data_IF_692713335312
#
_entry.id   IF_692713335312
#
_cell.length_a   1.000
_cell.length_b   1.000
_cell.length_c   1.000
_cell.angle_alpha   90.00
_cell.angle_beta   90.00
_cell.angle_gamma   90.00
#
_symmetry.space_group_name_H-M   'P 1'
#
loop_
_entity.id
_entity.type
_entity.pdbx_description
1 polymer ?
#
# COMPACT_ATOMS: atom_id res chain seq x y z
N UNK A 1 24.09 -0.09 12.42
CA UNK A 1 23.87 -0.85 11.31
C UNK A 1 22.61 -1.24 11.49
N UNK A 2 22.31 -2.48 12.09
CA UNK A 2 20.84 -2.55 12.26
C UNK A 2 19.57 -2.23 12.84
N UNK A 3 19.83 -0.84 13.51
CA UNK A 3 19.17 0.03 13.82
C UNK A 3 18.35 0.37 12.49
N UNK A 4 19.37 0.70 11.94
CA UNK A 4 19.35 2.14 10.51
C UNK A 4 18.04 1.09 9.28
N UNK A 5 19.25 -0.55 9.35
CA UNK A 5 17.87 -1.25 8.54
C UNK A 5 16.48 -1.72 8.82
N UNK A 6 16.32 -1.97 9.98
CA UNK A 6 15.26 -1.93 10.71
C UNK A 6 14.44 -0.58 10.50
N UNK A 7 14.94 0.66 10.85
CA UNK A 7 14.71 1.82 10.41
C UNK A 7 13.57 2.27 8.87
N UNK A 8 14.94 1.92 7.84
CA UNK A 8 14.57 1.91 6.62
C UNK A 8 13.35 1.11 6.03
N UNK A 9 13.42 -0.42 6.97
CA UNK A 9 12.61 -1.54 6.05
C UNK A 9 10.90 -0.92 6.99
N UNK A 10 11.08 -0.14 8.60
CA UNK A 10 9.82 0.61 8.88
C UNK A 10 8.93 1.45 8.41
N UNK A 11 10.02 2.31 8.03
CA UNK A 11 9.67 3.35 7.00
C UNK A 11 8.99 2.77 5.80
N UNK A 12 9.45 1.46 5.20
CA UNK A 12 8.95 1.33 3.84
C UNK A 12 7.69 0.39 4.25
N UNK A 13 7.26 -0.55 5.35
CA UNK A 13 6.41 -0.63 5.87
C UNK A 13 4.88 0.40 5.90
N UNK A 14 5.21 1.11 6.91
CA UNK A 14 4.80 2.44 7.54
C UNK A 14 3.77 3.00 5.89
N UNK A 15 4.96 3.19 5.03
CA UNK A 15 4.43 3.33 3.70
C UNK A 15 3.18 2.77 2.94
N UNK A 16 3.74 1.64 2.41
CA UNK A 16 2.93 0.37 1.80
C UNK A 16 1.79 0.75 2.78
N UNK A 17 1.58 0.26 4.36
CA UNK A 17 0.46 0.11 5.05
C UNK A 17 -0.30 1.57 4.96
N UNK A 18 -0.11 2.52 4.92
CA UNK A 18 -0.59 3.79 4.03
C UNK A 18 -1.34 3.60 2.84
N UNK A 19 -0.24 3.48 2.10
CA UNK A 19 -1.34 3.19 0.06
C UNK A 19 -1.97 1.95 0.48
N UNK A 20 -2.03 1.38 1.03
CA UNK A 20 -3.08 0.28 1.19
C UNK A 20 -4.10 0.75 2.33
N UNK A 21 -4.38 1.64 2.72
CA UNK A 21 -5.17 2.37 3.58
C UNK A 21 -6.01 3.38 2.81
N UNK A 22 -4.93 4.12 1.93
CA UNK A 22 -5.48 4.63 0.85
C UNK A 22 -6.57 4.21 0.16
N UNK A 23 -5.98 3.20 -0.58
CA UNK A 23 -6.31 2.45 -1.92
C UNK A 23 -7.55 1.04 -1.28
N UNK A 24 -7.83 0.97 -0.64
CA UNK A 24 -8.27 -0.06 -0.22
C UNK A 24 -9.87 0.80 0.23
N UNK A 25 -10.90 -0.11 0.11
CA UNK A 25 -11.95 0.39 -0.01
C UNK A 25 -12.84 0.33 1.27
N UNK A 26 -13.38 0.97 1.68
CA UNK A 26 -14.11 1.74 3.37
C UNK A 26 -15.50 2.01 2.90
N UNK A 27 -15.85 1.80 4.18
CA UNK A 27 -17.39 2.28 4.31
C UNK A 27 -17.92 3.17 5.10
N UNK A 28 -18.57 4.54 4.81
CA UNK A 28 -18.88 4.97 5.19
C UNK A 28 -20.51 5.18 5.61
N UNK A 29 -21.25 5.09 6.56
CA UNK A 29 -22.87 5.08 6.96
C UNK A 29 -23.10 6.29 7.23
N UNK A 30 -24.01 6.84 6.03
CA UNK A 30 -24.39 7.97 6.12
C UNK A 30 -25.79 8.32 5.32
N UNK A 31 -26.46 9.67 5.34
CA UNK A 31 -27.38 9.85 4.48
C UNK A 31 -26.81 10.56 3.91
N UNK A 32 -27.56 10.85 2.70
CA UNK A 32 -27.25 11.29 1.32
C UNK A 32 -28.28 12.85 1.41
N UNK A 33 -27.98 13.65 1.36
CA UNK A 33 -28.21 15.39 0.94
C UNK A 33 -28.55 15.40 -0.39
N UNK A 34 -28.16 15.02 -1.31
CA UNK A 34 -27.75 15.57 -3.29
C UNK A 34 -26.50 15.12 -3.61
N UNK A 35 -26.84 15.81 -5.01
CA UNK A 35 -25.15 15.46 -5.51
C UNK A 35 -25.20 16.81 -6.41
N UNK A 36 -23.52 17.06 -6.98
CA UNK A 36 -23.75 18.04 -7.57
C UNK A 36 -22.85 17.59 -9.07
N UNK A 37 -22.58 18.52 -10.08
CA UNK A 37 -22.20 18.17 -11.03
C UNK A 37 -20.79 19.48 -10.93
N UNK A 38 -19.81 19.55 -11.22
CA UNK A 38 -18.82 20.57 -11.15
C UNK A 38 -17.62 20.24 -11.96
N UNK A 39 -17.83 21.59 -13.06
CA UNK A 39 -16.63 21.20 -14.01
C UNK A 39 -15.26 22.00 -13.53
N UNK A 40 -14.03 21.18 -13.35
CA UNK A 40 -12.91 21.23 -12.62
C UNK A 40 -11.91 21.73 -13.72
N UNK A 41 -11.33 22.50 -13.78
CA UNK A 41 -9.96 22.90 -14.39
C UNK A 41 -8.99 22.23 -13.50
N UNK A 42 -8.36 21.09 -14.36
CA UNK A 42 -7.37 20.42 -13.45
C UNK A 42 -6.33 21.32 -14.01
N UNK A 43 -5.19 21.74 -13.46
CA UNK A 43 -3.74 22.25 -13.60
C UNK A 43 -3.29 21.25 -13.94
N UNK A 44 -2.31 21.39 -14.34
CA UNK A 44 -0.93 20.37 -14.31
C UNK A 44 -0.26 20.49 -13.24
N UNK A 45 0.19 19.80 -12.63
CA UNK A 45 0.68 19.36 -11.43
C UNK A 45 -0.52 19.62 -10.42
N UNK A 46 -1.12 19.31 -9.95
CA UNK A 46 -2.44 19.12 -8.90
C UNK A 46 -2.30 17.84 -8.33
N UNK A 47 -1.47 17.58 -7.21
CA UNK A 47 -1.17 16.32 -6.72
C UNK A 47 -1.94 15.52 -6.67
N UNK A 48 -3.63 15.72 -6.38
CA UNK A 48 -4.50 14.42 -6.41
C UNK A 48 -5.54 14.54 -7.48
N UNK A 49 -5.19 15.92 -8.38
CA UNK A 49 -6.85 15.58 -9.04
C UNK A 49 -5.94 15.52 -10.81
N UNK A 50 -4.52 15.14 -10.69
CA UNK A 50 -3.77 15.30 -11.89
C UNK A 50 -3.98 14.08 -12.68
N UNK A 51 -5.02 13.46 -12.90
CA UNK A 51 -5.11 11.83 -13.67
C UNK A 51 -5.45 12.42 -14.95
N UNK A 52 -4.86 12.54 -15.79
CA UNK A 52 -5.89 12.47 -17.63
C UNK A 52 -6.01 10.77 -17.58
N UNK A 53 -7.14 10.43 -17.88
CA UNK A 53 -7.54 9.59 -18.49
C UNK A 53 -7.09 8.87 -19.64
N UNK A 54 -7.03 7.67 -19.59
CA UNK A 54 -6.33 6.69 -21.02
C UNK A 54 -7.12 7.37 -22.01
N UNK A 55 -6.18 8.21 -22.53
CA UNK A 55 -5.71 8.81 -24.06
C UNK A 55 -6.56 10.41 -24.62
N UNK A 56 -6.70 11.38 -23.07
CA UNK A 56 -7.07 12.72 -22.81
C UNK A 56 -6.20 13.48 -22.79
N UNK A 57 -6.11 14.53 -23.52
CA UNK A 57 -5.41 16.00 -23.67
C UNK A 57 -5.12 15.91 -22.32
N UNK A 58 -3.68 17.05 -21.98
CA UNK A 58 -3.45 17.14 -20.58
C UNK A 58 -3.38 18.82 -20.33
N UNK A 59 -4.80 19.53 -21.14
CA UNK A 59 -5.19 20.54 -21.16
C UNK A 59 -7.02 20.09 -20.67
N UNK A 60 -7.29 19.30 -19.94
CA UNK A 60 -8.64 18.71 -19.93
C UNK A 60 -9.19 19.05 -18.43
N UNK A 61 -9.80 20.33 -18.89
CA UNK A 61 -11.33 20.71 -17.93
C UNK A 61 -12.43 19.28 -18.05
N UNK A 62 -12.79 19.34 -17.11
CA UNK A 62 -13.53 17.69 -17.01
C UNK A 62 -14.90 17.79 -15.55
N UNK A 63 -16.02 17.28 -16.24
CA UNK A 63 -16.86 17.60 -15.59
C UNK A 63 -17.17 16.07 -13.91
N UNK A 64 -16.57 16.28 -12.86
CA UNK A 64 -17.19 15.63 -11.71
C UNK A 64 -17.58 15.64 -11.14
N UNK A 65 -18.44 14.86 -10.77
CA UNK A 65 -19.53 14.70 -10.17
C UNK A 65 -19.30 13.91 -8.53
N UNK A 66 -19.98 14.84 -7.77
CA UNK A 66 -20.04 15.10 -6.63
C UNK A 66 -21.57 14.07 -5.38
N UNK A 67 -21.59 13.44 -4.75
CA UNK A 67 -21.98 13.44 -3.97
C UNK A 67 -21.99 13.84 -2.37
N UNK A 68 -23.19 14.81 -1.77
CA UNK A 68 -23.22 15.29 -0.84
C UNK A 68 -24.05 14.28 0.23
N UNK A 69 -23.59 14.38 1.77
CA UNK A 69 -23.90 13.53 2.57
C UNK A 69 -23.66 13.58 3.71
N UNK A 70 -24.43 13.25 4.50
CA UNK A 70 -24.38 13.87 6.39
C UNK A 70 -24.31 12.13 7.06
N UNK A 71 -23.13 12.65 8.38
CA UNK A 71 -22.71 11.33 9.05
C UNK A 71 -23.70 11.32 9.97
N UNK A 72 -24.03 10.23 11.12
CA UNK A 72 -24.70 9.98 12.50
C UNK A 72 -24.36 11.17 12.87
N UNK A 73 -23.38 11.96 13.32
CA UNK A 73 -22.92 12.93 14.17
C UNK A 73 -23.13 14.41 13.28
N UNK A 74 -24.32 14.56 12.56
CA UNK A 74 -24.18 15.65 12.06
C UNK A 74 -23.36 16.42 11.12
N UNK A 75 -22.06 15.85 10.93
CA UNK A 75 -20.72 15.81 10.33
C UNK A 75 -20.90 15.72 8.59
N UNK A 76 -20.91 16.72 7.84
CA UNK A 76 -20.89 16.88 6.04
C UNK A 76 -20.00 16.04 5.63
N UNK A 77 -20.07 15.25 4.82
CA UNK A 77 -19.16 13.81 4.29
C UNK A 77 -19.78 14.33 2.87
N UNK A 78 -18.87 14.59 1.87
CA UNK A 78 -18.73 14.62 0.17
C UNK A 78 -17.40 13.26 -0.40
N UNK A 79 -18.33 13.42 -1.33
CA UNK A 79 -17.45 11.99 -2.16
C UNK A 79 -17.37 12.24 -2.97
N UNK A 80 -16.34 12.35 -3.88
CA UNK A 80 -16.23 12.50 -5.41
C UNK A 80 -17.02 11.06 -5.89
N UNK A 81 -17.36 11.25 -7.58
CA UNK A 81 -17.89 9.83 -7.81
C UNK A 81 -17.41 9.88 -9.78
N UNK A 82 -16.01 9.51 -10.21
CA UNK A 82 -15.44 9.31 -10.90
C UNK A 82 -15.68 7.75 -11.67
N UNK A 83 -15.76 7.47 -12.46
CA UNK A 83 -15.15 6.61 -12.96
C UNK A 83 -13.70 6.42 -12.80
N UNK A 84 -13.58 4.59 -12.44
CA UNK A 84 -11.65 4.30 -12.21
C UNK A 84 -11.63 3.73 -13.69
N UNK A 85 -12.40 2.67 -14.39
CA UNK A 85 -11.99 2.33 -15.94
C UNK A 85 -10.85 1.50 -15.55
N UNK A 86 -9.56 1.62 -16.36
CA UNK A 86 -8.33 1.17 -16.26
C UNK A 86 -7.58 1.56 -15.67
N UNK A 87 -7.76 2.51 -14.48
CA UNK A 87 -6.67 3.30 -13.85
C UNK A 87 -6.70 2.80 -12.51
N UNK A 88 -4.79 2.79 -12.24
CA UNK A 88 -5.05 2.71 -10.52
C UNK A 88 -6.23 3.43 -9.59
N UNK A 89 -7.17 2.66 -8.36
CA UNK A 89 -6.68 1.13 -8.15
C UNK A 89 -7.58 1.01 -9.23
N UNK A 90 -7.61 -0.64 -9.72
CA UNK A 90 -8.09 -1.04 -10.77
C UNK A 90 -9.77 -1.92 -10.19
N UNK A 91 -10.18 -0.93 -9.88
CA UNK A 91 -12.00 -1.44 -9.07
C UNK A 91 -12.59 -1.53 -10.58
N UNK A 92 -12.71 -0.67 -11.80
CA UNK A 92 -12.94 -1.05 -13.06
C UNK A 92 -14.11 -0.61 -13.12
N UNK A 93 -14.31 0.36 -12.27
CA UNK A 93 -15.81 1.40 -12.15
C UNK A 93 -16.40 2.12 -13.79
N UNK A 94 -17.23 2.19 -13.63
CA UNK A 94 -17.68 2.72 -15.52
C UNK A 94 -19.18 3.07 -15.44
N UNK A 95 -19.33 3.27 -14.19
CA UNK A 95 -21.42 3.66 -14.01
C UNK A 95 -21.34 4.79 -12.94
N UNK A 96 -20.08 5.75 -12.97
CA UNK A 96 -20.68 7.28 -12.60
C UNK A 96 -21.62 7.72 -12.59
N UNK A 97 -22.51 7.55 -13.39
CA UNK A 97 -23.43 8.15 -14.01
C UNK A 97 -24.69 7.52 -13.74
N UNK A 98 -24.62 6.27 -13.45
CA UNK A 98 -25.96 5.50 -12.82
C UNK A 98 -25.87 5.66 -10.95
N UNK A 99 -24.63 5.63 -10.71
CA UNK A 99 -24.11 5.67 -9.28
C UNK A 99 -25.07 7.45 -8.41
N UNK A 100 -24.42 8.15 -9.11
CA UNK A 100 -25.13 9.34 -9.22
C UNK A 100 -26.59 10.12 -9.13
N UNK A 101 -27.46 9.04 -10.66
CA UNK A 101 -28.51 8.84 -10.36
C UNK A 101 -29.33 8.08 -9.45
N UNK A 102 -28.93 7.16 -8.82
CA UNK A 102 -29.04 6.27 -7.82
C UNK A 102 -29.15 7.45 -6.29
N UNK A 103 -28.01 7.69 -6.25
CA UNK A 103 -27.81 8.95 -5.69
C UNK A 103 -28.48 10.15 -4.89
N UNK A 104 -29.29 10.74 -5.93
CA UNK A 104 -30.20 11.42 -6.52
C UNK A 104 -31.48 10.89 -5.85
N UNK A 105 -31.70 9.96 -6.50
CA UNK A 105 -32.92 9.19 -5.85
C UNK A 105 -33.24 9.03 -4.51
N UNK A 106 -32.19 8.13 -3.60
CA UNK A 106 -31.89 8.50 -2.26
C UNK A 106 -31.92 9.64 -1.48
N UNK A 107 -30.97 10.82 -1.92
CA UNK A 107 -31.31 11.73 -1.37
C UNK A 107 -32.92 12.40 -0.90
N UNK A 108 -33.83 12.00 -2.08
CA UNK A 108 -35.43 12.22 -1.96
C UNK A 108 -36.07 11.53 -0.68
N UNK A 109 -35.20 10.40 0.03
CA UNK A 109 -35.95 9.80 0.61
C UNK A 109 -35.80 9.73 2.21
N UNK A 110 -36.52 10.42 2.87
CA UNK A 110 -36.13 11.74 4.19
C UNK A 110 -35.69 10.70 5.12
N UNK A 111 -34.71 10.27 5.90
CA UNK A 111 -33.91 9.04 7.10
C UNK A 111 -33.63 7.89 6.32
N UNK A 112 -33.51 8.30 4.76
CA UNK A 112 -32.37 6.40 4.30
C UNK A 112 -30.99 6.61 4.71
N UNK A 113 -30.33 5.62 5.30
CA UNK A 113 -29.31 5.92 5.86
C UNK A 113 -28.48 4.36 4.54
N UNK A 114 -27.13 4.84 4.35
CA UNK A 114 -26.55 4.20 3.44
C UNK A 114 -25.34 4.02 3.38
N UNK A 115 -24.59 2.79 3.32
CA UNK A 115 -23.40 2.69 3.17
C UNK A 115 -22.79 2.97 1.38
N UNK A 116 -22.26 4.10 1.79
CA UNK A 116 -20.90 4.29 0.59
C UNK A 116 -19.87 4.07 0.61
N UNK A 117 -19.56 2.97 -0.14
CA UNK A 117 -18.30 2.33 -0.87
C UNK A 117 -17.58 2.96 -1.02
N UNK A 118 -16.24 3.79 -0.68
CA UNK A 118 -15.49 4.67 -1.13
C UNK A 118 -13.96 4.00 -1.11
N UNK A 119 -13.05 4.68 -1.65
CA UNK A 119 -11.33 4.70 -1.17
C UNK A 119 -10.88 6.15 -1.45
N UNK A 120 -9.90 6.70 -0.88
CA UNK A 120 -8.76 7.95 -0.52
C UNK A 120 -9.69 8.54 0.86
N UNK A 121 -8.75 9.48 1.15
CA UNK A 121 -9.17 10.42 2.32
C UNK A 121 -9.52 11.55 1.41
N UNK A 122 -10.64 11.42 3.06
CA UNK A 122 -10.65 13.22 3.09
C UNK A 122 -10.22 14.32 3.65
N UNK A 123 -9.67 15.21 2.67
CA UNK A 123 -8.65 15.98 3.20
C UNK A 123 -8.87 17.52 2.79
N UNK A 124 -9.13 18.12 3.63
CA UNK A 124 -9.94 19.40 3.74
C UNK A 124 -9.23 20.47 2.75
N UNK A 125 -7.88 20.84 3.32
CA UNK A 125 -7.02 21.11 2.81
C UNK A 125 -6.52 21.35 1.92
N UNK A 126 -6.05 20.19 1.13
CA UNK A 126 -6.02 20.14 -0.34
C UNK A 126 -7.40 19.87 -1.10
N UNK A 127 -8.47 19.91 -0.58
CA UNK A 127 -9.63 20.05 -1.28
C UNK A 127 -9.79 18.54 -1.53
N UNK A 128 -9.16 17.19 -0.76
CA UNK A 128 -9.21 16.00 -1.62
C UNK A 128 -10.34 15.37 -1.04
N UNK A 129 -11.14 14.48 -2.07
CA UNK A 129 -12.19 13.75 -1.84
C UNK A 129 -12.12 12.45 -1.84
N UNK A 130 -12.64 11.85 -1.11
CA UNK A 130 -12.56 10.18 -1.03
C UNK A 130 -13.61 10.02 -2.42
N UNK A 131 -13.39 9.16 -3.37
CA UNK A 131 -13.83 8.33 -4.55
C UNK A 131 -15.06 7.49 -4.35
N UNK A 132 -16.25 7.82 -4.57
CA UNK A 132 -17.43 6.80 -4.30
C UNK A 132 -16.95 5.19 -5.30
N UNK A 133 -17.69 4.05 -4.70
CA UNK A 133 -17.72 3.01 -5.78
C UNK A 133 -19.00 2.28 -5.80
N UNK A 134 -19.98 2.53 -4.59
CA UNK A 134 -21.16 2.14 -4.91
C UNK A 134 -22.02 2.51 -3.54
N UNK A 135 -23.26 2.29 -3.96
CA UNK A 135 -24.26 2.82 -2.58
C UNK A 135 -24.81 1.61 -2.17
N UNK A 136 -25.21 1.20 -0.91
CA UNK A 136 -26.03 0.32 -0.35
C UNK A 136 -27.14 0.79 0.41
N UNK A 137 -27.96 0.79 0.53
CA UNK A 137 -28.97 0.97 1.51
C UNK A 137 -28.57 -0.20 2.59
N UNK A 138 -29.01 0.69 4.14
CA UNK A 138 -28.64 -0.45 5.42
C UNK A 138 -29.64 -0.02 6.38
N UNK A 139 -29.84 -0.39 7.32
CA UNK A 139 -31.00 0.01 8.40
C UNK A 139 -30.82 0.98 9.09
N UNK A 140 -29.55 1.13 9.82
CA UNK A 140 -29.28 2.45 10.38
C UNK A 140 -27.86 2.78 10.08
N UNK A 141 -27.69 3.50 11.37
CA UNK A 141 -26.09 3.83 11.49
C UNK A 141 -25.03 3.36 12.20
N UNK A 142 -25.67 2.35 13.21
CA UNK A 142 -24.68 1.19 13.31
C UNK A 142 -24.48 -0.03 13.23
N UNK A 143 -24.76 -0.29 11.82
CA UNK A 143 -24.99 -1.52 11.05
C UNK A 143 -24.11 -2.17 11.04
N UNK A 144 -23.46 -3.02 11.62
CA UNK A 144 -22.06 -3.95 11.45
C UNK A 144 -21.81 -4.37 9.90
N UNK A 145 -20.65 -3.65 9.46
CA UNK A 145 -20.62 -4.43 7.54
C UNK A 145 -18.97 -5.13 7.67
N UNK A 146 -18.90 -6.18 7.27
CA UNK A 146 -17.52 -7.13 7.51
C UNK A 146 -16.69 -6.49 5.81
N UNK A 147 -15.92 -6.31 6.25
CA UNK A 147 -15.02 -5.45 5.07
C UNK A 147 -14.33 -6.92 4.11
N UNK A 148 -14.92 -8.59 3.32
CA UNK A 148 -14.62 -9.05 2.87
C UNK A 148 -13.71 -9.18 1.83
N UNK A 149 -14.03 -8.29 1.06
CA UNK A 149 -13.19 -7.52 -0.39
C UNK A 149 -11.56 -7.41 0.55
N UNK A 150 -11.48 -6.36 1.73
CA UNK A 150 -10.28 -6.15 2.18
C UNK A 150 -9.78 -7.49 3.00
N UNK A 151 -10.51 -8.64 3.57
CA UNK A 151 -10.09 -9.81 4.47
C UNK A 151 -9.49 -10.64 3.47
N UNK A 152 -10.25 -10.56 2.33
CA UNK A 152 -9.56 -11.71 1.48
C UNK A 152 -8.68 -11.02 0.50
N UNK A 153 -8.41 -9.81 0.03
CA UNK A 153 -7.58 -9.29 -0.93
C UNK A 153 -6.24 -9.16 0.20
N UNK A 154 -6.33 -8.99 1.65
CA UNK A 154 -5.24 -9.22 2.61
C UNK A 154 -4.31 -10.06 2.11
N UNK A 155 -5.20 -11.27 2.62
CA UNK A 155 -5.10 -12.63 3.14
C UNK A 155 -4.29 -13.23 1.88
N UNK A 156 -4.49 -12.85 0.67
CA UNK A 156 -4.03 -13.25 -0.88
C UNK A 156 -2.48 -12.61 -1.03
N UNK A 157 -2.81 -11.90 -0.49
CA UNK A 157 -1.69 -10.32 -0.48
C UNK A 157 -0.30 -11.28 0.45
N UNK A 158 -1.17 -11.48 1.48
CA UNK A 158 -0.32 -11.81 2.35
C UNK A 158 0.82 -13.57 2.48
N UNK A 159 -0.62 -14.07 1.61
CA UNK A 159 0.10 -15.38 0.95
C UNK A 159 1.05 -15.67 -0.26
N UNK A 160 1.07 -14.54 -0.80
CA UNK A 160 1.67 -14.04 -2.12
C UNK A 160 3.25 -13.93 -1.75
N UNK A 161 2.72 -12.52 -0.78
CA UNK A 161 4.32 -12.26 -0.16
C UNK A 161 4.85 -13.14 0.78
N UNK A 162 4.25 -14.20 1.09
CA UNK A 162 5.08 -15.02 2.38
C UNK A 162 5.58 -16.34 1.09
N UNK A 163 5.19 -16.45 0.11
CA UNK A 163 5.24 -17.29 -0.72
C UNK A 163 6.82 -16.86 -1.53
N UNK A 164 6.58 -15.56 -1.67
CA UNK A 164 7.97 -15.47 -2.42
C UNK A 164 9.15 -14.78 -1.38
N UNK A 165 8.72 -14.61 0.01
CA UNK A 165 9.88 -14.86 0.52
C UNK A 165 10.41 -16.33 0.88
N UNK A 166 9.34 -17.27 0.85
CA UNK A 166 9.97 -18.49 0.74
C UNK A 166 10.64 -19.12 -0.24
N UNK A 167 10.43 -18.60 -1.58
CA UNK A 167 11.06 -19.11 -2.83
C UNK A 167 12.64 -18.62 -2.16
N UNK A 168 12.20 -17.21 -2.46
CA UNK A 168 13.90 -16.39 -2.14
C UNK A 168 14.78 -17.11 -1.24
N UNK A 169 14.15 -17.49 0.07
CA UNK A 169 14.70 -18.21 1.28
C UNK A 169 15.32 -19.79 0.85
N UNK A 170 14.88 -20.45 -0.20
CA UNK A 170 14.83 -21.54 -0.79
C UNK A 170 16.22 -21.32 -1.97
N UNK A 171 16.44 -20.16 -2.54
CA UNK A 171 17.11 -19.72 -3.52
C UNK A 171 18.46 -19.19 -2.88
N UNK A 172 18.32 -18.67 -1.56
CA UNK A 172 19.78 -18.09 -0.57
C UNK A 172 20.52 -19.63 -0.07
N UNK A 173 19.37 -20.30 0.43
CA UNK A 173 20.19 -21.67 1.28
C UNK A 173 20.96 -22.33 0.20
N UNK A 174 20.19 -22.72 -1.58
CA UNK A 174 20.82 -23.23 -2.62
C UNK A 174 22.13 -22.97 -3.28
N UNK A 175 22.00 -21.11 -3.24
CA UNK A 175 23.08 -20.51 -4.39
C UNK A 175 24.12 -19.75 -3.59
N UNK A 176 23.52 -18.88 -2.39
CA UNK A 176 24.26 -18.11 -1.43
C UNK A 176 25.00 -18.64 -0.58
N UNK A 177 24.52 -19.17 0.13
CA UNK A 177 24.76 -19.70 1.81
C UNK A 177 26.18 -21.03 1.11
N UNK A 178 26.48 -21.62 0.01
CA UNK A 178 27.16 -22.47 0.16
C UNK A 178 28.39 -21.93 -0.18
N UNK A 179 28.45 -20.48 -1.19
CA UNK A 179 29.45 -19.88 -1.72
C UNK A 179 30.13 -18.49 -0.81
N UNK A 180 29.65 -18.29 0.13
CA UNK A 180 29.28 -17.59 1.46
C UNK A 180 30.48 -18.58 2.19
N UNK A 181 29.71 -19.68 2.18
CA UNK A 181 30.67 -20.56 3.09
C UNK A 181 32.24 -21.33 2.69
N UNK A 182 32.41 -21.21 1.29
CA UNK A 182 33.62 -21.18 1.14
C UNK A 182 34.38 -20.35 0.44
N UNK A 183 33.63 -19.01 0.87
CA UNK A 183 34.74 -17.82 0.77
C UNK A 183 35.11 -17.72 2.15
N UNK A 184 34.17 -17.63 3.03
CA UNK A 184 34.77 -18.14 4.78
C UNK A 184 35.64 -19.27 5.09
N UNK A 185 35.72 -19.98 4.40
CA UNK A 185 36.80 -21.64 4.66
C UNK A 185 38.21 -20.73 4.19
N UNK A 186 38.71 -20.50 2.51
CA UNK A 186 39.59 -19.96 2.01
C UNK A 186 40.28 -18.67 2.84
N UNK A 187 39.34 -18.01 3.26
CA UNK A 187 40.01 -16.66 3.88
C UNK A 187 40.33 -17.10 5.69
N UNK A 188 39.46 -18.17 5.69
CA UNK A 188 39.97 -18.98 7.66
C UNK A 188 41.65 -19.71 7.42
N UNK A 189 41.87 -20.26 6.37
CA UNK A 189 42.91 -20.99 5.74
C UNK A 189 44.21 -20.08 4.93
N UNK A 190 43.99 -18.97 4.36
CA UNK A 190 44.82 -17.96 4.47
C UNK A 190 44.98 -17.51 5.60
N UNK A 191 44.35 -17.04 6.52
CA UNK A 191 44.87 -16.63 7.58
C UNK A 191 45.64 -17.38 8.34
N UNK A 192 45.29 -18.67 8.66
CA UNK A 192 46.31 -20.02 9.28
C UNK A 192 47.78 -19.87 8.77
N UNK A 193 47.72 -20.12 7.39
CA UNK A 193 48.86 -19.78 6.64
C UNK A 193 49.70 -19.13 6.77
N UNK A 194 49.00 -17.19 6.96
CA UNK A 194 49.80 -16.60 7.34
C UNK A 194 50.29 -16.46 9.09
N UNK A 195 49.37 -17.10 9.77
CA UNK A 195 49.70 -16.77 11.10
C UNK A 195 50.71 -17.80 11.21
N UNK A 196 50.71 -19.04 10.60
CA UNK A 196 52.22 -19.46 10.92
C UNK A 196 53.32 -19.67 10.50
N UNK A 197 53.38 -18.36 9.37
CA UNK A 197 54.12 -17.76 9.22
C UNK A 197 54.80 -16.34 9.32
N UNK A 198 54.13 -15.55 10.28
CA UNK A 198 54.11 -14.56 10.81
C UNK A 198 52.78 -14.02 11.92
N UNK A 199 53.50 -14.34 12.85
CA UNK A 199 52.31 -14.05 14.18
C UNK A 199 51.35 -12.91 13.78
N UNK A 200 51.88 -11.97 13.95
CA UNK A 200 51.48 -10.90 14.23
C UNK A 200 50.68 -10.24 12.86
N UNK A 201 50.78 -10.81 11.78
CA UNK A 201 50.10 -10.59 10.31
C UNK A 201 49.34 -11.46 10.44
N UNK A 202 48.94 -12.64 10.88
CA UNK A 202 47.96 -13.79 11.09
C UNK A 202 46.74 -13.39 11.90
N UNK A 203 47.36 -13.00 13.03
CA UNK A 203 46.15 -12.47 14.12
C UNK A 203 45.12 -11.27 13.76
N UNK A 204 46.08 -10.44 12.46
CA UNK A 204 45.20 -9.26 11.94
C UNK A 204 44.07 -9.51 10.89
N UNK A 205 44.68 -10.57 10.24
CA UNK A 205 43.93 -10.89 9.11
C UNK A 205 42.82 -11.76 9.41
N UNK A 206 43.11 -13.26 10.40
CA UNK A 206 42.11 -13.31 11.04
C UNK A 206 40.58 -12.90 11.70
N UNK A 207 41.14 -11.58 12.35
CA UNK A 207 40.44 -10.74 12.72
C UNK A 207 39.60 -10.28 11.77
N UNK A 208 40.13 -9.83 10.97
CA UNK A 208 39.51 -8.94 9.61
C UNK A 208 39.08 -9.99 8.29
N UNK A 209 39.33 -11.22 7.90
CA UNK A 209 38.31 -12.41 7.86
C UNK A 209 37.01 -12.57 8.37
N UNK A 210 36.84 -12.63 9.92
CA UNK A 210 36.03 -12.93 10.62
C UNK A 210 35.30 -11.73 10.16
N UNK A 211 35.44 -10.18 10.55
CA UNK A 211 35.02 -9.64 9.93
C UNK A 211 34.45 -9.51 8.96
N UNK A 212 34.82 -9.43 8.15
CA UNK A 212 34.28 -9.62 6.34
C UNK A 212 33.40 -10.82 6.72
N UNK A 213 33.65 -11.96 7.38
CA UNK A 213 32.64 -12.99 6.98
C UNK A 213 31.36 -12.56 8.15
N UNK A 214 31.37 -11.85 8.64
CA UNK A 214 30.46 -11.42 9.91
C UNK A 214 29.71 -10.10 9.43
N UNK A 215 30.18 -9.08 8.38
CA UNK A 215 29.67 -8.58 7.39
C UNK A 215 28.92 -9.05 6.38
N UNK A 216 29.49 -9.85 5.81
CA UNK A 216 28.69 -10.31 4.44
C UNK A 216 27.25 -11.63 5.26
N UNK A 217 27.37 -12.15 6.33
CA UNK A 217 26.03 -12.45 6.86
C UNK A 217 25.35 -11.61 7.60
N UNK A 218 25.52 -10.00 7.98
CA UNK A 218 25.09 -9.71 8.67
C UNK A 218 24.37 -8.30 7.33
N UNK A 219 24.73 -7.99 5.83
CA UNK A 219 24.27 -8.16 4.60
C UNK A 219 23.02 -8.89 4.53
N UNK A 220 23.61 -10.41 3.72
CA UNK A 220 22.45 -11.02 2.76
C UNK A 220 21.43 -12.16 3.73
N UNK A 221 22.23 -11.98 5.57
CA UNK A 221 21.20 -12.63 6.17
C UNK A 221 21.44 -14.65 5.84
N UNK A 222 22.25 -15.21 7.16
CA UNK A 222 21.95 -16.35 7.01
C UNK A 222 20.84 -17.19 7.68
N UNK A 223 20.40 -17.89 7.06
CA UNK A 223 19.28 -18.57 7.17
C UNK A 223 19.40 -20.02 8.19
N UNK A 224 20.65 -20.68 8.49
CA UNK A 224 21.21 -21.20 9.49
C UNK A 224 20.40 -21.06 10.73
N UNK A 225 19.84 -21.96 11.30
CA UNK A 225 19.86 -21.65 12.93
C UNK A 225 21.19 -21.88 13.69
N UNK A 226 20.99 -20.83 14.58
CA UNK A 226 22.20 -20.99 15.70
C UNK A 226 22.43 -22.26 16.34
N UNK A 227 23.10 -23.60 15.89
CA UNK A 227 23.82 -24.66 17.24
C UNK A 227 23.87 -23.66 17.96
#
# INVERSE_FOLDING_TARGET
>A
MKAVKWFFAFVAFILIATMLNYFLPSRDIVKINGTDVKRMDISKGSPFWDRPDAGTNREATRDVRFINAERANGKARVYRNEDTEWSFPFYFKFDSGDLNAQAQSLAKQDEQWVAVRHYGWRIKLFSIFPNATSIKKVSGPDVFLIPWFNIVFLSLLAFILFSIWRVINRWKTKNVDPITDKIEEELSEAAKTVSEHADAAGDSLAKQGSAIGRFWRKLFGTTKPKA
#
